data_IF_691301598408
#
_entry.id   IF_691301598408
#
_cell.length_a   1.000
_cell.length_b   1.000
_cell.length_c   1.000
_cell.angle_alpha   90.00
_cell.angle_beta   90.00
_cell.angle_gamma   90.00
#
_symmetry.space_group_name_H-M   'P 1'
#
loop_
_entity.id
_entity.type
_entity.pdbx_description
1 polymer ?
#
# COMPACT_ATOMS: atom_id res chain seq x y z
N UNK A 1 39.62 -0.27 -7.24
CA UNK A 1 38.24 -0.55 -7.79
C UNK A 1 37.25 -0.34 -7.20
N UNK A 2 36.28 1.12 -7.54
CA UNK A 2 35.28 1.08 -6.62
C UNK A 2 34.26 0.05 -7.15
N UNK A 3 33.37 -0.24 -5.97
CA UNK A 3 32.52 -1.66 -5.89
C UNK A 3 31.14 -0.92 -6.84
N UNK A 4 30.11 -1.55 -7.47
CA UNK A 4 29.29 -1.07 -8.08
C UNK A 4 28.05 -0.13 -7.10
N UNK A 5 28.45 -0.25 -5.74
CA UNK A 5 27.56 0.51 -4.83
C UNK A 5 27.98 1.58 -4.63
N UNK A 6 29.29 1.99 -4.96
CA UNK A 6 29.84 3.32 -4.39
C UNK A 6 30.26 4.26 -5.94
N UNK A 7 29.97 3.36 -7.26
CA UNK A 7 29.19 4.44 -8.31
C UNK A 7 28.13 4.21 -8.31
N UNK A 8 26.88 3.90 -7.60
CA UNK A 8 25.56 3.86 -7.66
C UNK A 8 25.89 5.72 -6.08
N UNK A 9 26.62 5.44 -5.39
CA UNK A 9 26.26 6.34 -4.25
C UNK A 9 26.34 7.34 -5.29
N UNK A 10 27.73 7.94 -5.71
CA UNK A 10 27.76 9.01 -6.80
C UNK A 10 27.54 9.72 -8.09
N UNK A 11 26.92 8.88 -8.15
CA UNK A 11 25.75 8.94 -9.46
C UNK A 11 24.00 9.38 -9.13
N UNK A 12 23.91 9.43 -7.94
CA UNK A 12 22.44 8.83 -7.11
C UNK A 12 21.30 8.19 -8.07
N UNK A 13 22.10 7.52 -9.35
CA UNK A 13 21.15 6.44 -9.90
C UNK A 13 20.93 5.11 -8.56
N UNK A 14 19.57 5.38 -8.32
CA UNK A 14 19.68 4.02 -7.24
C UNK A 14 18.46 3.25 -7.97
N UNK A 15 18.92 1.57 -8.00
CA UNK A 15 18.56 0.84 -8.74
C UNK A 15 16.93 0.50 -8.07
N UNK A 16 15.87 0.33 -9.41
CA UNK A 16 14.72 0.10 -9.10
C UNK A 16 14.15 -1.06 -8.36
N UNK A 17 13.36 -0.76 -7.55
CA UNK A 17 12.95 -2.24 -6.65
C UNK A 17 11.97 -3.02 -8.03
N UNK A 18 12.48 -4.59 -7.96
CA UNK A 18 11.84 -5.44 -8.74
C UNK A 18 10.59 -5.88 -8.01
N UNK A 19 9.54 -6.49 -8.67
CA UNK A 19 8.38 -7.18 -7.98
C UNK A 19 8.36 -7.69 -7.12
N UNK A 20 9.12 -8.49 -6.62
CA UNK A 20 8.70 -9.49 -5.31
C UNK A 20 9.28 -8.66 -4.13
N UNK A 21 10.63 -7.89 -4.18
CA UNK A 21 10.30 -6.75 -3.44
C UNK A 21 9.42 -6.20 -2.79
N UNK A 22 8.62 -5.49 -3.69
CA UNK A 22 7.02 -4.77 -3.44
C UNK A 22 6.09 -5.52 -3.56
N UNK A 23 5.96 -6.87 -3.88
CA UNK A 23 4.97 -7.41 -3.30
C UNK A 23 4.95 -7.87 -1.90
N UNK A 24 6.44 -8.40 -1.53
CA UNK A 24 6.87 -8.82 0.05
C UNK A 24 6.47 -7.60 0.98
N UNK A 25 6.78 -6.28 0.55
CA UNK A 25 6.41 -5.48 1.35
C UNK A 25 4.98 -4.82 1.58
N UNK A 26 4.24 -5.13 0.77
CA UNK A 26 2.73 -5.19 0.61
C UNK A 26 2.21 -5.92 1.78
N UNK A 27 2.60 -7.45 1.70
CA UNK A 27 2.14 -8.31 2.13
C UNK A 27 2.69 -8.35 3.80
N UNK A 28 3.68 -7.71 4.04
CA UNK A 28 3.98 -7.19 5.60
C UNK A 28 3.36 -6.18 5.80
N UNK A 29 3.21 -5.42 5.12
CA UNK A 29 2.17 -3.98 5.84
C UNK A 29 0.81 -4.61 5.95
N UNK A 30 0.49 -5.57 5.17
CA UNK A 30 -1.31 -6.34 5.30
C UNK A 30 -1.03 -6.77 6.23
N UNK A 31 0.05 -7.73 7.24
CA UNK A 31 0.02 -8.48 8.23
C UNK A 31 -0.02 -7.04 9.07
N UNK A 32 0.81 -6.60 9.38
CA UNK A 32 1.09 -5.30 10.46
C UNK A 32 -0.28 -5.07 10.59
N UNK A 33 -0.80 -4.33 9.52
CA UNK A 33 -2.22 -4.01 9.75
C UNK A 33 -3.42 -4.99 10.50
N UNK A 34 -3.20 -6.11 9.47
CA UNK A 34 -4.26 -7.04 9.82
C UNK A 34 -3.98 -7.51 11.69
N UNK A 35 -2.98 -7.46 12.08
CA UNK A 35 -2.87 -7.84 13.61
C UNK A 35 -3.00 -5.97 14.59
N UNK A 36 -2.98 -5.09 13.99
CA UNK A 36 -3.65 -3.43 14.42
C UNK A 36 -5.16 -3.38 14.36
N UNK A 37 -5.73 -4.08 13.65
CA UNK A 37 -7.12 -3.69 13.33
C UNK A 37 -7.78 -4.80 14.13
N UNK A 38 -7.30 -6.41 14.17
CA UNK A 38 -8.43 -7.24 15.11
C UNK A 38 -8.70 -6.89 16.37
N UNK A 39 -8.28 -5.93 17.37
CA UNK A 39 -8.86 -5.63 17.99
C UNK A 39 -10.20 -4.73 17.52
N UNK A 40 -10.29 -4.10 16.63
CA UNK A 40 -11.20 -3.54 16.59
C UNK A 40 -12.57 -4.43 16.32
N UNK A 41 -12.37 -5.34 15.23
CA UNK A 41 -13.05 -6.48 15.07
C UNK A 41 -13.98 -7.20 16.04
N UNK A 42 -13.32 -7.87 17.25
CA UNK A 42 -14.05 -8.00 18.16
C UNK A 42 -14.52 -7.37 19.24
N UNK A 43 -15.04 -5.49 19.19
CA UNK A 43 -15.77 -5.28 19.56
C UNK A 43 -16.96 -4.71 18.79
N UNK A 44 -17.05 -5.14 17.48
CA UNK A 44 -18.18 -4.93 16.23
C UNK A 44 -18.86 -6.40 16.48
N UNK A 45 -17.99 -7.78 16.62
CA UNK A 45 -18.39 -9.14 16.64
C UNK A 45 -19.66 -9.42 18.27
N UNK A 46 -19.39 -8.59 18.83
CA UNK A 46 -20.31 -8.59 20.18
C UNK A 46 -21.74 -8.11 19.97
N UNK A 47 -21.65 -6.99 19.07
CA UNK A 47 -22.84 -6.44 18.46
C UNK A 47 -23.48 -7.75 17.69
N UNK A 48 -23.00 -8.84 17.09
CA UNK A 48 -23.83 -9.43 16.40
C UNK A 48 -24.52 -10.68 16.54
N UNK A 49 -25.55 -11.16 16.90
CA UNK A 49 -26.13 -12.06 17.41
C UNK A 49 -25.70 -13.59 16.85
N UNK A 50 -25.63 -14.60 17.39
CA UNK A 50 -24.59 -15.76 16.90
C UNK A 50 -25.81 -17.11 16.37
N UNK A 51 -27.20 -16.57 16.71
CA UNK A 51 -27.70 -17.70 16.36
C UNK A 51 -28.86 -17.71 14.91
N UNK A 52 -28.38 -18.91 14.44
CA UNK A 52 -28.63 -19.06 12.86
C UNK A 52 -29.68 -18.87 12.50
N UNK A 53 -31.48 -19.33 13.46
CA UNK A 53 -32.24 -19.15 13.29
C UNK A 53 -32.84 -17.37 13.49
N UNK A 54 -32.13 -16.46 12.93
CA UNK A 54 -32.64 -15.50 13.26
C UNK A 54 -31.61 -14.52 11.86
N UNK A 55 -30.93 -15.17 10.97
CA UNK A 55 -30.34 -14.62 10.28
C UNK A 55 -31.46 -13.89 9.14
N UNK A 56 -32.55 -14.55 8.81
CA UNK A 56 -33.09 -13.89 7.69
C UNK A 56 -33.74 -12.57 8.28
N UNK A 57 -34.10 -12.49 9.51
CA UNK A 57 -34.49 -10.71 9.59
C UNK A 57 -33.36 -10.14 10.32
N UNK A 58 -31.84 -10.64 10.56
CA UNK A 58 -30.83 -9.49 11.13
C UNK A 58 -30.45 -9.63 10.12
N UNK A 59 -30.54 -10.01 8.40
CA UNK A 59 -29.50 -9.69 7.49
C UNK A 59 -29.25 -8.18 7.05
N UNK A 60 -30.67 -7.20 7.01
CA UNK A 60 -30.94 -6.13 7.01
C UNK A 60 -30.28 -5.09 7.72
N UNK A 61 -29.83 -5.36 9.02
CA UNK A 61 -30.15 -4.12 10.36
C UNK A 61 -28.05 -4.91 10.43
N UNK A 62 -27.54 -5.72 9.96
CA UNK A 62 -26.20 -5.77 9.86
C UNK A 62 -25.50 -5.19 8.51
N UNK A 63 -26.59 -4.42 7.62
CA UNK A 63 -25.49 -3.83 6.04
C UNK A 63 -25.09 -2.54 6.94
N UNK A 64 -25.58 -1.51 8.07
CA UNK A 64 -25.00 -0.32 8.28
C UNK A 64 -23.96 -0.63 8.67
N UNK A 65 -23.80 -1.36 9.85
CA UNK A 65 -22.52 -1.62 11.17
C UNK A 65 -21.78 -2.23 9.94
N UNK A 66 -21.70 -3.36 9.04
CA UNK A 66 -20.58 -3.82 8.14
C UNK A 66 -20.10 -2.84 7.39
N UNK A 67 -21.03 -2.15 7.10
CA UNK A 67 -20.44 -0.94 5.72
C UNK A 67 -19.98 0.01 6.25
N UNK A 68 -20.03 0.45 7.68
CA UNK A 68 -19.38 1.75 8.27
C UNK A 68 -18.10 0.98 8.82
N UNK A 69 -17.85 -0.70 9.18
CA UNK A 69 -16.49 -1.27 9.14
C UNK A 69 -15.93 -1.17 8.34
N UNK A 70 -16.05 -1.63 7.53
CA UNK A 70 -15.74 -2.01 5.75
C UNK A 70 -14.92 -0.73 5.65
N UNK A 71 -15.64 0.55 5.47
CA UNK A 71 -15.90 1.95 4.94
C UNK A 71 -13.95 2.39 5.81
N UNK A 72 -14.46 2.19 7.32
CA UNK A 72 -13.43 2.53 8.49
C UNK A 72 -12.31 1.29 8.30
N UNK A 73 -11.97 0.46 7.67
CA UNK A 73 -10.60 -0.36 6.92
C UNK A 73 -10.20 0.36 6.11
N UNK A 74 -10.75 0.52 5.17
CA UNK A 74 -10.53 0.73 3.97
C UNK A 74 -9.46 2.71 4.41
N UNK A 75 -10.39 3.33 4.82
CA UNK A 75 -9.89 4.74 5.42
C UNK A 75 -8.77 4.58 5.93
N UNK A 76 -8.94 3.91 7.46
CA UNK A 76 -7.23 3.45 7.87
C UNK A 76 -6.05 2.60 7.40
N UNK A 77 -6.21 2.30 6.17
CA UNK A 77 -5.47 1.29 5.55
C UNK A 77 -5.08 2.02 4.48
N UNK A 78 -5.61 3.11 4.06
CA UNK A 78 -5.22 3.69 3.09
C UNK A 78 -4.49 5.12 3.57
N UNK A 79 -4.75 5.93 4.63
CA UNK A 79 -4.72 7.14 5.45
C UNK A 79 -2.99 6.15 5.79
N UNK A 80 -2.70 4.90 6.43
CA UNK A 80 -1.53 4.44 6.62
C UNK A 80 -0.62 4.68 5.70
N UNK A 81 -0.93 4.30 4.34
CA UNK A 81 0.06 4.43 3.25
C UNK A 81 0.39 6.02 3.05
N UNK A 82 -0.24 6.70 2.82
CA UNK A 82 -0.40 7.76 2.63
C UNK A 82 0.57 8.52 3.27
N UNK A 83 0.15 8.61 4.56
CA UNK A 83 0.87 9.12 5.89
C UNK A 83 2.44 8.56 5.74
N UNK A 84 2.94 7.70 5.80
CA UNK A 84 3.69 6.81 5.76
C UNK A 84 4.99 7.06 4.58
N UNK A 85 3.95 6.96 3.19
CA UNK A 85 5.15 7.23 2.36
C UNK A 85 5.12 8.76 2.26
N UNK A 86 4.17 9.40 2.55
CA UNK A 86 4.58 11.22 2.41
C UNK A 86 5.58 11.69 3.24
N UNK A 87 5.66 11.22 4.41
CA UNK A 87 6.88 11.62 5.84
C UNK A 87 8.32 10.99 5.46
N UNK A 88 7.88 9.28 5.64
CA UNK A 88 9.44 8.69 5.50
C UNK A 88 9.32 8.47 3.61
N UNK A 89 8.88 8.51 2.70
CA UNK A 89 9.17 7.96 1.81
C UNK A 89 8.78 6.51 1.47
N UNK A 90 8.43 5.94 2.40
CA UNK A 90 8.45 4.18 3.15
C UNK A 90 6.98 4.13 3.63
N UNK A 91 6.86 2.65 3.65
CA UNK A 91 5.80 2.10 4.60
C UNK A 91 6.78 1.46 5.23
N UNK A 92 6.34 0.69 6.49
CA UNK A 92 7.16 -0.11 7.15
C UNK A 92 7.58 -1.55 6.94
N UNK A 93 6.24 -2.15 5.87
CA UNK A 93 6.92 -3.34 5.07
C UNK A 93 7.93 -3.26 4.09
N UNK A 94 7.87 -1.60 3.73
CA UNK A 94 9.41 -1.53 2.54
C UNK A 94 10.49 -0.73 3.62
N UNK A 95 10.09 -0.19 4.44
CA UNK A 95 11.65 0.16 5.61
C UNK A 95 12.33 -1.29 5.97
N UNK A 96 11.60 -2.35 5.92
CA UNK A 96 12.03 -3.72 6.53
C UNK A 96 12.66 -4.32 5.57
N UNK A 97 12.42 -3.85 3.62
CA UNK A 97 12.88 -4.85 2.75
C UNK A 97 13.64 -3.57 1.98
N UNK A 98 14.24 -2.33 2.58
CA UNK A 98 15.24 -1.52 1.87
C UNK A 98 14.59 -1.01 0.85
N UNK A 99 13.31 -0.60 0.56
CA UNK A 99 12.75 0.10 -0.82
C UNK A 99 12.39 1.42 -0.40
N UNK A 100 12.65 2.22 -1.02
CA UNK A 100 11.83 4.06 -0.74
C UNK A 100 11.33 4.71 -1.97
N UNK A 101 10.21 5.17 -1.53
CA UNK A 101 9.63 5.69 -2.82
C UNK A 101 10.28 7.14 -2.73
N UNK A 102 10.97 7.51 -4.47
CA UNK A 102 10.79 8.70 -4.82
C UNK A 102 10.35 9.38 -5.82
N UNK A 103 10.49 11.47 -5.69
CA UNK A 103 10.32 11.47 -7.43
C UNK A 103 10.78 11.32 -8.66
N UNK A 104 10.45 11.61 -9.79
CA UNK A 104 11.45 11.12 -10.92
C UNK A 104 11.52 12.84 -11.32
N UNK A 105 10.79 14.05 -10.72
CA UNK A 105 11.22 15.10 -10.74
C UNK A 105 11.22 16.15 -10.01
N UNK A 106 11.89 15.82 -9.07
CA UNK A 106 12.22 16.51 -7.71
C UNK A 106 13.09 15.66 -6.85
N UNK A 107 13.45 16.44 -5.80
CA UNK A 107 14.16 16.20 -4.97
C UNK A 107 13.23 15.56 -3.55
N UNK A 108 12.18 15.28 -3.71
CA UNK A 108 11.00 15.08 -2.29
C UNK A 108 9.84 14.73 -3.70
N UNK A 109 9.11 13.61 -2.63
CA UNK A 109 7.83 13.48 -3.30
C UNK A 109 6.59 14.50 -2.81
N UNK A 110 6.18 15.00 -3.32
CA UNK A 110 5.18 15.85 -2.95
C UNK A 110 3.62 14.96 -2.50
N UNK A 111 2.61 15.81 -2.21
CA UNK A 111 1.62 15.00 -1.53
C UNK A 111 0.32 14.25 -2.34
N UNK A 112 0.27 15.44 -3.95
CA UNK A 112 -0.17 14.98 -4.80
C UNK A 112 0.36 13.71 -5.20
N UNK A 113 1.76 13.43 -5.24
CA UNK A 113 2.04 12.15 -6.41
C UNK A 113 1.76 10.95 -4.87
N UNK A 114 1.73 11.13 -4.04
CA UNK A 114 1.90 10.50 -3.07
C UNK A 114 0.09 9.91 -3.40
N UNK A 115 -0.40 10.46 -3.04
CA UNK A 115 -1.92 10.54 -3.33
C UNK A 115 -2.58 9.30 -4.44
N UNK A 116 -2.08 10.03 -5.63
CA UNK A 116 -2.08 9.81 -7.23
C UNK A 116 -1.69 8.18 -7.04
N UNK A 117 -0.30 8.01 -6.55
CA UNK A 117 0.40 6.61 -6.68
C UNK A 117 -0.62 5.75 -5.90
N UNK A 118 -1.01 6.23 -4.55
CA UNK A 118 -1.72 5.45 -3.44
C UNK A 118 -3.67 4.90 -3.76
N UNK A 119 -3.88 5.73 -4.39
CA UNK A 119 -5.06 5.70 -5.20
C UNK A 119 -5.62 4.85 -5.68
N UNK A 120 -4.40 4.09 -6.76
CA UNK A 120 -4.93 2.79 -7.49
C UNK A 120 -5.06 1.74 -6.24
N UNK A 121 -4.59 1.32 -5.44
CA UNK A 121 -4.81 0.35 -4.43
C UNK A 121 -5.68 0.72 -4.10
N UNK A 122 -6.91 1.49 -3.64
CA UNK A 122 -8.48 1.65 -3.35
C UNK A 122 -9.13 0.32 -4.26
N UNK A 123 -9.31 1.31 -5.70
CA UNK A 123 -9.46 0.44 -6.64
C UNK A 123 -8.72 -0.84 -7.19
N UNK A 124 -9.47 -2.10 -6.57
CA UNK A 124 -8.50 -3.50 -6.58
C UNK A 124 -8.73 -3.46 -8.98
N UNK A 125 -9.72 -3.00 -9.43
CA UNK A 125 -9.12 -2.91 -10.82
C UNK A 125 -8.17 -2.41 -11.17
N UNK A 126 -7.60 -0.93 -11.09
CA UNK A 126 -6.64 -0.17 -11.34
C UNK A 126 -5.47 -0.83 -10.61
N UNK A 127 -5.72 -1.60 -9.09
CA UNK A 127 -4.62 -2.27 -8.37
C UNK A 127 -3.91 -3.61 -9.36
N UNK A 128 -4.85 -4.49 -9.92
CA UNK A 128 -4.66 -5.34 -10.89
C UNK A 128 -3.59 -4.77 -11.78
N UNK A 129 -4.40 -3.44 -13.16
CA UNK A 129 -3.48 -3.14 -13.63
C UNK A 129 -2.16 -2.63 -13.74
N UNK A 130 -2.26 -2.35 -12.49
CA UNK A 130 -0.64 -1.67 -11.81
C UNK A 130 0.32 -2.62 -11.57
N UNK A 131 -0.08 -4.23 -11.34
CA UNK A 131 0.60 -5.38 -10.96
C UNK A 131 0.73 -5.87 -12.79
N UNK A 132 -0.22 -6.10 -13.69
CA UNK A 132 0.24 -6.26 -14.68
C UNK A 132 1.17 -5.53 -15.44
N UNK A 133 1.00 -3.88 -15.37
CA UNK A 133 1.41 -3.74 -16.13
C UNK A 133 3.56 -3.44 -15.85
N UNK A 134 3.29 -3.61 -14.30
CA UNK A 134 5.28 -3.49 -13.40
C UNK A 134 5.54 -4.76 -14.46
N UNK A 135 4.98 -6.17 -14.09
CA UNK A 135 5.09 -7.88 -14.75
C UNK A 135 5.98 -7.58 -16.13
N UNK A 136 5.17 -6.65 -17.32
CA UNK A 136 5.05 -7.02 -18.53
C UNK A 136 5.95 -6.19 -18.95
N UNK A 137 6.02 -4.44 -17.95
CA UNK A 137 6.92 -3.96 -18.38
C UNK A 137 8.38 -3.38 -17.59
N UNK A 138 9.39 -4.37 -18.13
CA UNK A 138 10.80 -4.57 -17.78
C UNK A 138 11.44 -3.56 -17.03
N UNK A 139 10.60 -2.46 -17.21
CA UNK A 139 11.01 -1.31 -16.17
C UNK A 139 10.93 -1.22 -14.85
N UNK A 140 10.52 -1.98 -14.41
CA UNK A 140 10.05 -2.21 -12.70
C UNK A 140 9.20 -0.72 -12.39
N UNK A 141 8.48 0.06 -13.16
CA UNK A 141 7.43 1.06 -13.03
C UNK A 141 6.08 0.23 -12.68
N UNK A 142 5.30 0.63 -12.20
CA UNK A 142 4.37 0.89 -12.46
C UNK A 142 3.48 1.58 -12.86
N UNK A 143 1.91 1.22 -13.45
CA UNK A 143 1.07 2.70 -14.21
C UNK A 143 0.59 3.55 -13.26
N UNK A 144 0.46 3.55 -11.85
CA UNK A 144 0.64 4.66 -10.77
C UNK A 144 1.82 5.35 -10.53
N UNK A 145 2.93 4.55 -10.47
CA UNK A 145 4.48 5.24 -10.67
C UNK A 145 4.40 6.18 -11.84
N UNK A 146 4.29 6.05 -13.15
CA UNK A 146 4.42 6.63 -14.17
C UNK A 146 3.58 7.63 -14.03
N UNK A 147 2.32 7.86 -13.63
CA UNK A 147 1.13 8.81 -13.92
C UNK A 147 1.34 9.61 -12.60
N UNK A 148 2.20 8.98 -11.15
CA UNK A 148 2.10 9.98 -10.40
C UNK A 148 3.62 10.89 -10.24
N UNK A 149 4.38 10.28 -11.70
CA UNK A 149 5.66 10.50 -11.51
C UNK A 149 7.04 10.37 -10.44
N UNK A 150 6.66 9.14 -9.93
CA UNK A 150 7.19 8.54 -8.97
C UNK A 150 8.13 7.48 -9.49
N UNK A 151 8.93 6.80 -8.33
CA UNK A 151 9.49 5.52 -8.49
C UNK A 151 9.82 4.62 -7.24
N UNK A 152 10.21 3.25 -7.24
CA UNK A 152 10.38 3.17 -6.20
C UNK A 152 11.91 1.87 -6.42
N UNK A 153 12.82 2.71 -5.33
CA UNK A 153 14.19 1.97 -5.96
C UNK A 153 14.88 1.71 -4.29
N UNK A 154 16.01 0.90 -4.17
CA UNK A 154 16.44 0.22 -3.44
C UNK A 154 16.80 1.73 -2.38
N UNK A 155 16.70 1.15 -0.96
CA UNK A 155 17.11 2.54 -0.10
C UNK A 155 18.77 2.63 -0.10
#
# INVERSE_FOLDING_TARGET
>A
MASQRDVFALTGLQERAGFWRRFSAYVLDSLLLFIILRPIDRKVEHLVPQDISSIANIAPSLLGPAFVFVLSVIVVTFAYWVVFEFYFGQTVGKMLLGIKVRSTVGRKVSFSQILIRNLAKIFSFILFIDTIYLLVKGERLRFSDVVAKTEVVLS
#
